data_IF_762066551805
#
_entry.id   IF_762066551805
#
_cell.length_a   1.000
_cell.length_b   1.000
_cell.length_c   1.000
_cell.angle_alpha   90.00
_cell.angle_beta   90.00
_cell.angle_gamma   90.00
#
_symmetry.space_group_name_H-M   'P 1'
#
loop_
_entity.id
_entity.type
_entity.pdbx_description
1 polymer ?
#
# COMPACT_ATOMS: atom_id res chain seq x y z
N UNK A 1 -1.58 -5.08 -23.21
CA UNK A 1 -2.17 -5.55 -22.48
C UNK A 1 -2.32 -4.41 -21.76
N UNK A 2 -3.69 -3.80 -21.63
CA UNK A 2 -4.14 -2.85 -20.33
C UNK A 2 -3.90 -3.50 -18.98
N UNK A 3 -2.46 -3.51 -18.65
CA UNK A 3 -2.69 -4.29 -17.00
C UNK A 3 -3.07 -2.81 -15.95
N UNK A 4 -4.75 -3.19 -16.00
CA UNK A 4 -5.13 -2.59 -14.91
C UNK A 4 -5.48 -3.46 -13.35
N UNK A 5 -4.77 -3.10 -12.77
CA UNK A 5 -4.35 -3.87 -11.54
C UNK A 5 -3.36 -3.25 -10.62
N UNK A 6 -3.29 -3.88 -9.33
CA UNK A 6 -2.72 -3.53 -8.02
C UNK A 6 -1.95 -3.82 -7.30
N UNK A 7 -0.93 -3.26 -6.73
CA UNK A 7 -0.03 -4.19 -5.72
C UNK A 7 -0.04 -3.53 -4.51
N UNK A 8 0.49 -3.75 -3.33
CA UNK A 8 0.07 -2.54 -2.22
C UNK A 8 0.71 -3.12 -1.15
N UNK A 9 1.40 -2.28 -0.53
CA UNK A 9 1.95 -2.68 1.04
C UNK A 9 1.23 -2.04 2.40
N UNK A 10 0.59 -3.26 3.28
CA UNK A 10 0.04 -2.64 4.14
C UNK A 10 0.89 -2.83 5.45
N UNK A 11 0.59 -1.50 6.67
CA UNK A 11 0.98 -1.58 7.57
C UNK A 11 0.29 -1.41 8.86
N UNK A 12 0.40 -2.37 10.01
CA UNK A 12 -0.89 -3.16 11.11
C UNK A 12 -0.92 -4.40 10.99
N UNK A 13 -2.32 -4.59 11.82
CA UNK A 13 -1.94 -6.15 12.20
C UNK A 13 -3.57 -6.78 11.51
N UNK A 14 -4.60 -6.40 11.37
CA UNK A 14 -5.57 -6.92 10.49
C UNK A 14 -6.28 -5.92 9.97
N UNK A 15 -6.98 -6.36 8.55
CA UNK A 15 -8.03 -5.19 8.38
C UNK A 15 -9.14 -5.33 8.89
N UNK A 16 -9.63 -6.02 10.21
CA UNK A 16 -10.40 -5.39 10.87
C UNK A 16 -10.46 -4.09 11.77
N UNK A 17 -9.00 -4.01 12.31
CA UNK A 17 -8.70 -3.23 13.19
C UNK A 17 -8.31 -1.86 12.66
N UNK A 18 -7.68 -1.87 11.00
CA UNK A 18 -7.19 -0.77 10.61
C UNK A 18 -6.01 -1.25 10.02
N UNK A 19 -5.84 -0.94 8.54
CA UNK A 19 -4.50 -1.23 7.62
C UNK A 19 -4.43 0.65 7.10
N UNK A 20 -2.91 0.86 7.61
CA UNK A 20 -1.97 1.75 6.24
C UNK A 20 -2.24 1.47 5.26
N UNK A 21 -2.09 1.81 3.75
CA UNK A 21 -1.60 1.61 2.76
C UNK A 21 -0.94 2.37 1.87
N UNK A 22 0.27 1.84 1.77
CA UNK A 22 0.88 2.40 0.31
C UNK A 22 0.30 1.06 -1.16
N UNK A 23 -0.38 2.26 -1.48
CA UNK A 23 -1.48 1.72 -2.68
C UNK A 23 -0.63 1.81 -4.02
N UNK A 24 -0.09 0.77 -4.42
CA UNK A 24 0.23 1.05 -5.94
C UNK A 24 -0.80 0.70 -7.07
N UNK A 25 -0.82 1.20 -7.93
CA UNK A 25 -2.05 1.07 -8.91
C UNK A 25 -1.33 1.53 -10.57
N UNK A 26 -1.53 0.43 -11.37
CA UNK A 26 -1.17 0.29 -12.71
C UNK A 26 -2.27 0.72 -13.98
N UNK A 27 -2.40 1.74 -14.39
CA UNK A 27 -3.59 1.93 -15.18
C UNK A 27 -3.07 1.91 -16.32
N UNK A 28 -4.22 1.61 -17.27
CA UNK A 28 -3.32 1.72 -18.62
C UNK A 28 -1.57 1.84 -19.26
N UNK A 29 -1.31 1.10 -18.14
CA UNK A 29 0.52 1.48 -18.23
C UNK A 29 0.92 2.72 -17.08
N UNK A 30 0.35 3.34 -16.74
CA UNK A 30 0.82 4.21 -15.82
C UNK A 30 0.57 4.15 -14.09
N UNK A 31 1.46 4.49 -13.68
CA UNK A 31 1.75 3.84 -12.15
C UNK A 31 1.54 4.92 -11.26
N UNK A 32 0.42 4.76 -10.60
CA UNK A 32 0.16 5.72 -9.55
C UNK A 32 0.20 5.15 -8.56
N UNK A 33 0.76 6.03 -7.04
CA UNK A 33 0.48 5.79 -5.85
C UNK A 33 0.17 6.64 -4.90
N UNK A 34 -0.76 6.28 -4.05
CA UNK A 34 -1.41 6.55 -3.35
C UNK A 34 -1.59 5.85 -1.25
N UNK A 35 -1.94 7.01 -1.03
CA UNK A 35 -1.94 6.64 0.71
C UNK A 35 -3.38 5.82 0.69
N UNK A 36 -3.96 4.94 1.49
CA UNK A 36 -5.24 4.91 1.31
C UNK A 36 -5.26 4.23 2.99
N UNK A 37 -6.29 4.10 3.56
CA UNK A 37 -6.64 2.84 4.75
C UNK A 37 -7.85 2.38 4.46
N UNK A 38 -8.02 1.35 5.42
CA UNK A 38 -8.90 0.12 5.24
C UNK A 38 -9.34 -0.30 6.39
N UNK A 39 -10.64 -0.30 7.17
CA UNK A 39 -11.20 -0.94 7.86
C UNK A 39 -12.37 -1.73 7.84
N UNK A 40 -12.61 -2.69 9.03
CA UNK A 40 -13.69 -3.82 8.70
C UNK A 40 -14.15 -4.38 7.59
N UNK A 41 -13.24 -4.95 6.83
CA UNK A 41 -12.94 -5.64 5.44
C UNK A 41 -13.60 -4.99 4.38
N UNK A 42 -13.50 -3.76 4.62
CA UNK A 42 -14.10 -3.05 3.56
C UNK A 42 -13.46 -2.48 2.31
N UNK A 43 -13.46 -1.95 1.64
CA UNK A 43 -12.38 -1.54 0.43
C UNK A 43 -11.77 -0.27 1.10
N UNK A 44 -10.69 0.05 0.36
CA UNK A 44 -9.61 0.87 0.99
C UNK A 44 -10.07 2.29 0.53
N UNK A 45 -9.63 3.19 0.88
CA UNK A 45 -10.05 4.52 0.84
C UNK A 45 -8.78 5.57 0.93
N UNK A 46 -9.41 6.58 0.11
CA UNK A 46 -7.77 7.70 0.26
C UNK A 46 -7.67 8.28 1.67
N UNK A 47 -6.37 8.65 2.56
CA UNK A 47 -6.39 8.92 3.35
C UNK A 47 -6.79 10.45 3.20
N UNK A 48 -6.93 11.19 4.29
CA UNK A 48 -7.16 12.60 4.23
C UNK A 48 -5.66 13.36 4.27
N UNK A 49 -4.74 12.99 4.88
CA UNK A 49 -3.35 13.19 5.09
C UNK A 49 -2.93 12.14 4.37
N UNK A 50 -1.89 12.80 3.08
CA UNK A 50 -1.05 11.83 2.11
C UNK A 50 0.51 11.59 2.76
N UNK A 51 0.52 10.93 3.50
CA UNK A 51 2.01 10.94 4.08
C UNK A 51 2.62 9.98 3.44
N UNK A 52 2.18 8.73 2.34
CA UNK A 52 3.27 7.91 1.51
C UNK A 52 3.47 9.13 -0.02
N UNK A 53 4.67 9.15 -0.22
CA UNK A 53 5.24 10.53 -1.22
C UNK A 53 6.03 9.16 -2.31
N UNK A 54 5.79 9.25 -3.08
CA UNK A 54 6.07 8.54 -4.47
C UNK A 54 7.61 9.35 -4.95
N UNK A 55 8.76 9.19 -5.03
CA UNK A 55 9.84 9.08 -5.52
C UNK A 55 10.42 9.03 -7.14
N UNK A 56 10.10 7.51 -7.39
CA UNK A 56 9.94 7.15 -8.29
C UNK A 56 9.32 5.76 -8.94
N UNK A 57 8.25 6.16 -10.28
CA UNK A 57 7.58 4.77 -10.48
C UNK A 57 7.65 4.15 -12.06
N UNK A 58 7.79 3.44 -12.48
CA UNK A 58 7.68 3.07 -13.87
C UNK A 58 7.30 1.87 -13.76
N UNK A 59 6.07 1.14 -15.14
CA UNK A 59 6.14 0.19 -15.52
C UNK A 59 6.51 -0.27 -17.17
N UNK A 60 7.36 -0.87 -17.17
CA UNK A 60 7.68 -1.47 -18.29
C UNK A 60 7.84 -2.74 -18.26
N UNK A 61 7.72 -3.36 -19.58
CA UNK A 61 8.14 -5.16 -19.98
C UNK A 61 7.41 -6.01 -18.83
N UNK A 62 6.29 -5.60 -18.49
CA UNK A 62 6.00 -6.20 -17.11
C UNK A 62 6.10 -5.85 -15.86
N UNK A 63 7.41 -5.26 -15.82
CA UNK A 63 7.97 -4.82 -14.36
C UNK A 63 7.82 -3.83 -13.95
N UNK A 64 7.24 -3.56 -13.12
CA UNK A 64 6.72 -2.85 -11.80
C UNK A 64 8.19 -2.32 -11.10
N UNK A 65 8.31 -1.13 -10.59
CA UNK A 65 9.39 -0.36 -9.92
C UNK A 65 8.57 0.38 -9.22
N UNK A 66 8.78 0.86 -8.02
CA UNK A 66 8.54 1.85 -7.11
C UNK A 66 9.16 2.18 -6.27
N UNK A 67 9.73 3.66 -6.11
CA UNK A 67 10.63 4.01 -4.50
C UNK A 67 9.44 5.06 -3.82
N UNK A 68 9.14 5.16 -2.96
CA UNK A 68 8.32 6.00 -1.98
C UNK A 68 9.24 6.12 -0.82
N UNK A 69 8.60 7.19 0.10
CA UNK A 69 8.95 7.41 1.10
C UNK A 69 6.99 7.45 1.89
N UNK A 70 7.49 7.00 3.59
CA UNK A 70 6.31 7.36 4.46
C UNK A 70 7.16 7.96 5.51
N UNK A 71 6.95 8.72 6.47
CA UNK A 71 7.52 8.54 7.80
C UNK A 71 7.55 7.28 8.28
N UNK A 72 8.13 7.18 9.77
CA UNK A 72 8.25 5.99 10.18
C UNK A 72 7.03 6.38 11.52
N UNK A 73 6.87 7.32 12.01
CA UNK A 73 6.29 7.88 13.22
C UNK A 73 4.47 8.15 12.07
N UNK A 74 3.26 7.66 13.07
CA UNK A 74 2.50 7.69 12.32
C UNK A 74 2.07 9.30 12.63
N UNK A 75 1.11 10.31 11.90
CA UNK A 75 0.46 11.82 11.92
C UNK A 75 -0.47 11.56 12.78
N UNK A 76 -1.96 10.19 11.95
CA UNK A 76 -2.88 10.52 12.21
C UNK A 76 -2.67 9.27 12.85
N UNK A 77 -3.92 9.55 14.37
CA UNK A 77 -3.97 7.99 15.01
C UNK A 77 -5.19 7.24 14.61
N UNK A 78 -6.05 7.25 13.57
CA UNK A 78 -7.09 6.73 13.20
C UNK A 78 -6.55 5.55 11.40
N UNK A 79 -5.64 6.60 10.77
CA UNK A 79 -5.63 6.23 9.62
C UNK A 79 -3.90 5.74 9.37
N UNK A 80 -2.87 6.06 10.10
CA UNK A 80 -1.66 6.07 10.22
C UNK A 80 -1.17 4.82 11.29
N UNK A 81 -0.33 4.07 10.81
CA UNK A 81 0.17 3.18 11.61
C UNK A 81 1.54 3.48 12.17
N UNK A 82 1.90 3.61 13.10
CA UNK A 82 3.08 3.66 13.25
C UNK A 82 4.03 2.63 13.25
N UNK A 83 5.28 2.95 12.39
CA UNK A 83 6.41 1.77 12.12
C UNK A 83 7.28 1.33 12.93
N UNK A 84 7.87 2.20 13.91
CA UNK A 84 8.54 2.35 15.24
C UNK A 84 8.61 0.81 15.58
N UNK A 85 10.38 0.13 15.65
CA UNK A 85 10.42 -0.86 15.90
C UNK A 85 9.92 -1.81 14.90
N UNK A 86 9.64 -2.81 15.47
CA UNK A 86 9.00 -4.51 14.69
C UNK A 86 7.32 -4.44 14.91
N UNK A 87 7.07 -4.00 13.25
CA UNK A 87 5.72 -4.53 13.39
C UNK A 87 5.16 -4.93 11.95
N UNK A 88 4.21 -5.99 11.72
CA UNK A 88 3.94 -6.31 10.73
C UNK A 88 3.01 -5.08 9.53
N UNK A 89 3.63 -6.32 8.83
CA UNK A 89 3.74 -5.89 6.83
C UNK A 89 2.86 -6.54 6.43
N UNK A 90 2.45 -6.51 5.73
CA UNK A 90 1.38 -7.29 4.62
C UNK A 90 1.47 -6.81 3.40
N UNK A 91 2.26 -7.64 2.35
CA UNK A 91 2.42 -7.69 1.19
C UNK A 91 1.73 -7.70 0.25
N UNK A 92 0.80 -7.23 -0.62
CA UNK A 92 0.41 -7.82 -1.57
C UNK A 92 0.53 -7.86 -3.02
N UNK A 93 0.84 -8.88 -3.16
CA UNK A 93 1.86 -9.27 -4.92
C UNK A 93 1.02 -9.51 -5.88
N UNK A 94 -0.28 -9.85 -5.04
CA UNK A 94 -1.82 -10.08 -6.49
C UNK A 94 -2.54 -9.73 -6.07
N UNK A 95 -3.26 -8.33 -6.41
CA UNK A 95 -3.98 -7.71 -6.80
C UNK A 95 -5.05 -7.58 -7.19
N UNK A 96 -6.35 -7.36 -7.29
CA UNK A 96 -7.92 -7.58 -7.96
C UNK A 96 -7.68 -6.45 -9.75
N UNK A 97 -8.77 -6.00 -10.40
CA UNK A 97 -8.84 -5.47 -10.99
C UNK A 97 -8.88 -3.77 -10.75
N UNK A 98 -8.28 -2.43 -11.17
CA UNK A 98 -8.55 -1.03 -10.93
C UNK A 98 -9.72 -1.02 -11.54
N UNK A 99 -10.78 -0.55 -11.43
CA UNK A 99 -11.82 0.25 -12.28
C UNK A 99 -11.68 2.06 -11.64
N UNK A 100 -10.95 2.46 -12.71
CA UNK A 100 -10.77 4.04 -12.35
C UNK A 100 -9.83 4.00 -11.63
N UNK A 101 -9.92 5.47 -10.99
CA UNK A 101 -8.84 5.68 -10.42
C UNK A 101 -9.21 5.40 -8.44
N UNK A 102 -10.52 5.46 -8.24
CA UNK A 102 -11.07 4.77 -6.88
C UNK A 102 -11.31 3.70 -6.39
N UNK A 103 -11.64 3.08 -7.40
CA UNK A 103 -12.07 1.57 -6.52
C UNK A 103 -11.28 0.47 -7.07
N UNK A 104 -11.13 0.09 -6.21
CA UNK A 104 -10.27 -1.78 -6.50
C UNK A 104 -11.13 -2.99 -6.28
N UNK A 105 -10.47 -3.71 -7.37
CA UNK A 105 -11.10 -5.46 -6.72
C UNK A 105 -10.16 -5.74 -6.10
N UNK A 106 -11.11 -6.64 -4.94
CA UNK A 106 -10.39 -7.67 -4.04
C UNK A 106 -9.06 -8.36 -4.58
N UNK A 107 -8.06 -8.67 -3.79
CA UNK A 107 -6.72 -9.21 -3.81
C UNK A 107 -6.96 -10.40 -4.14
N UNK A 108 -6.61 -11.53 -5.44
CA UNK A 108 -6.37 -12.56 -5.34
C UNK A 108 -6.35 -13.75 -4.25
N UNK A 109 -5.05 -13.32 -3.64
CA UNK A 109 -4.68 -13.71 -2.74
C UNK A 109 -3.91 -13.78 -1.33
N UNK A 110 -3.83 -13.91 -0.15
CA UNK A 110 -3.74 -13.81 0.98
C UNK A 110 -2.16 -12.78 0.77
N UNK A 111 -2.13 -11.77 1.45
CA UNK A 111 -1.41 -11.30 1.88
C UNK A 111 0.02 -11.84 2.70
N UNK A 112 1.00 -11.16 2.10
CA UNK A 112 2.52 -12.32 3.13
C UNK A 112 2.52 -11.07 3.65
N UNK A 113 2.46 -11.94 5.46
CA UNK A 113 3.18 -11.12 6.28
C UNK A 113 4.41 -11.40 6.67
N UNK A 114 4.68 -10.30 7.04
CA UNK A 114 6.36 -10.09 7.75
C UNK A 114 6.65 -9.14 8.54
N UNK A 115 7.07 -9.44 9.98
CA UNK A 115 7.71 -8.35 11.29
C UNK A 115 8.69 -7.69 10.17
N UNK A 116 8.42 -6.03 10.49
CA UNK A 116 9.81 -5.80 9.81
C UNK A 116 10.27 -4.88 11.06
N UNK A 117 11.37 -4.59 11.19
CA UNK A 117 12.05 -3.72 12.26
C UNK A 117 12.63 -2.85 11.41
N UNK A 118 12.06 -1.51 11.27
CA UNK A 118 12.96 -0.02 11.06
C UNK A 118 13.87 0.30 11.98
N UNK A 119 14.01 -0.12 13.01
CA UNK A 119 14.95 0.14 13.51
C UNK A 119 16.30 -0.56 13.35
N UNK A 120 16.11 -1.49 12.46
CA UNK A 120 17.32 -2.21 12.31
C UNK A 120 17.78 -1.75 10.41
N UNK A 121 17.34 -1.22 10.13
CA UNK A 121 17.44 -0.37 8.88
C UNK A 121 18.51 0.65 8.45
N UNK A 122 18.83 0.99 10.14
CA UNK A 122 20.00 2.03 9.98
C UNK A 122 21.23 1.98 9.11
N UNK A 123 21.59 2.39 8.53
CA UNK A 123 22.90 2.53 7.61
C UNK A 123 23.31 3.40 8.20
#
# INVERSE_FOLDING_TARGET
MSDNTWVAIAFGYSMNSGLDIAMIKVINGRVFVTDESVHHYGPSMPDYSQNVQAQRASYANGVLRVTFLRPVFASEYFADHSLAGCTPWQFVTVGGMVHGYRRIGKHFQFPIIRNVCTQQCRI
#
